data_IF_537384530577
#
_entry.id   IF_537384530577
#
_cell.length_a   1.000
_cell.length_b   1.000
_cell.length_c   1.000
_cell.angle_alpha   90.00
_cell.angle_beta   90.00
_cell.angle_gamma   90.00
#
_symmetry.space_group_name_H-M   'P 1'
#
loop_
_entity.id
_entity.type
_entity.pdbx_description
1 polymer ?
#
# COMPACT_ATOMS: atom_id res chain seq x y z
N UNK A 1 38.09 10.78 1.90
CA UNK A 1 38.08 9.07 2.36
C UNK A 1 37.63 8.43 0.94
N UNK A 2 38.01 7.45 0.49
CA UNK A 2 37.49 7.14 -0.75
C UNK A 2 36.44 6.10 -0.30
N UNK A 3 35.29 6.16 -1.06
CA UNK A 3 34.03 5.38 -0.48
C UNK A 3 34.43 4.30 -1.18
N UNK A 4 34.35 2.67 -0.77
CA UNK A 4 34.48 1.24 -0.90
C UNK A 4 33.10 1.28 -2.05
N UNK A 5 33.24 0.27 -3.27
CA UNK A 5 32.51 -0.32 -3.59
C UNK A 5 31.22 -1.11 -2.59
N UNK A 6 32.01 -1.73 -1.49
CA UNK A 6 31.16 -2.21 -0.69
C UNK A 6 30.35 -0.97 0.03
N UNK A 7 30.32 0.18 0.69
CA UNK A 7 30.22 0.97 1.40
C UNK A 7 28.49 1.68 0.00
N UNK A 8 28.79 1.72 -1.20
CA UNK A 8 28.18 2.22 -2.34
C UNK A 8 27.08 1.00 -2.14
N UNK A 9 26.72 -0.32 -2.03
CA UNK A 9 26.05 -0.79 -1.96
C UNK A 9 25.09 -0.92 -0.67
N UNK A 10 25.99 -0.62 0.41
CA UNK A 10 25.42 -0.47 1.65
C UNK A 10 24.26 0.78 1.36
N UNK A 11 24.84 1.96 0.87
CA UNK A 11 24.02 3.24 1.07
C UNK A 11 22.44 2.65 0.15
N UNK A 12 23.37 2.12 -1.24
CA UNK A 12 21.90 1.84 -2.34
C UNK A 12 20.91 0.75 -1.44
N UNK A 13 21.47 -0.40 -0.72
CA UNK A 13 20.58 -1.07 0.08
C UNK A 13 19.68 -0.37 1.29
N UNK A 14 20.50 0.28 1.94
CA UNK A 14 19.49 1.81 2.64
C UNK A 14 18.75 2.52 2.38
N UNK A 15 18.77 3.14 1.06
CA UNK A 15 17.83 4.06 0.59
C UNK A 15 16.66 3.12 -0.25
N UNK A 16 17.48 2.01 -0.89
CA UNK A 16 15.89 1.31 -1.82
C UNK A 16 14.99 0.55 -0.85
N UNK A 17 15.56 -0.17 0.28
CA UNK A 17 14.55 -0.38 1.49
C UNK A 17 13.64 0.40 2.10
N UNK A 18 14.63 1.78 2.43
CA UNK A 18 14.04 2.74 3.60
C UNK A 18 12.45 3.69 2.34
N UNK A 19 12.88 3.59 1.31
CA UNK A 19 11.57 4.18 0.15
C UNK A 19 11.19 3.26 -0.22
N UNK A 20 11.24 1.82 -0.38
CA UNK A 20 10.21 0.68 -0.76
C UNK A 20 9.41 0.49 0.67
N UNK A 21 9.72 0.74 1.15
CA UNK A 21 8.87 0.70 2.47
C UNK A 21 7.92 1.54 2.75
N UNK A 22 9.05 3.00 2.80
CA UNK A 22 7.96 4.62 2.49
C UNK A 22 6.52 4.29 1.92
N UNK A 23 7.01 3.20 0.72
CA UNK A 23 5.86 3.48 -0.26
C UNK A 23 4.50 2.63 -0.09
N UNK A 24 4.89 1.33 0.50
CA UNK A 24 4.10 0.57 1.24
C UNK A 24 3.57 0.94 2.33
N UNK A 25 3.83 2.49 3.12
CA UNK A 25 3.29 2.98 4.10
C UNK A 25 2.05 4.05 3.54
N UNK A 26 2.74 5.02 2.24
CA UNK A 26 1.98 5.98 1.51
C UNK A 26 0.74 5.32 0.58
N UNK A 27 0.70 3.91 0.43
CA UNK A 27 -0.04 2.90 -0.24
C UNK A 27 -0.99 2.51 0.60
N UNK A 28 -0.68 2.18 1.93
CA UNK A 28 -1.62 1.70 3.17
C UNK A 28 -2.73 3.13 3.53
N UNK A 29 -1.71 4.42 3.60
CA UNK A 29 -2.48 5.07 3.87
C UNK A 29 -3.40 6.07 3.21
N UNK A 30 -3.83 5.19 1.78
CA UNK A 30 -3.82 5.84 0.52
C UNK A 30 -5.49 5.80 1.19
N UNK A 31 -6.00 4.59 1.60
CA UNK A 31 -7.57 4.12 1.95
C UNK A 31 -7.84 5.49 3.08
N UNK A 32 -7.09 5.08 4.01
CA UNK A 32 -7.52 6.19 5.56
C UNK A 32 -7.48 7.73 4.95
N UNK A 33 -6.78 7.92 3.38
CA UNK A 33 -6.68 9.56 3.12
C UNK A 33 -8.21 9.19 2.53
N UNK A 34 -8.86 8.76 1.47
CA UNK A 34 -9.75 8.70 1.11
C UNK A 34 -11.18 8.55 1.66
N UNK A 35 -11.21 7.99 2.70
CA UNK A 35 -12.40 7.29 3.36
C UNK A 35 -13.62 8.41 3.40
N UNK A 36 -13.54 9.62 3.70
CA UNK A 36 -14.30 10.37 3.90
C UNK A 36 -15.08 10.43 1.92
N UNK A 37 -14.45 10.34 0.80
CA UNK A 37 -14.42 10.52 -0.41
C UNK A 37 -15.10 9.30 -1.19
N UNK A 38 -14.63 8.55 -0.23
CA UNK A 38 -15.55 7.08 -0.62
C UNK A 38 -16.60 6.75 0.06
N UNK A 39 -16.92 7.37 0.84
CA UNK A 39 -18.12 7.05 2.05
C UNK A 39 -18.95 7.52 0.89
N UNK A 40 -18.72 9.06 0.81
CA UNK A 40 -19.65 10.01 -0.38
C UNK A 40 -19.99 8.66 -1.51
N UNK A 41 -19.01 8.64 -1.94
CA UNK A 41 -19.39 7.82 -3.64
C UNK A 41 -20.04 6.48 -3.01
N UNK A 42 -19.91 5.98 -1.77
CA UNK A 42 -20.71 4.47 -1.31
C UNK A 42 -22.08 5.12 -0.93
N UNK A 43 -22.39 6.33 -0.67
CA UNK A 43 -23.45 6.80 -0.31
C UNK A 43 -23.91 8.07 -1.00
N UNK A 44 -24.54 7.83 -1.98
CA UNK A 44 -25.20 9.06 -2.76
C UNK A 44 -26.42 9.49 -2.05
N UNK A 45 -26.31 10.78 -1.41
CA UNK A 45 -27.76 11.40 -1.02
C UNK A 45 -28.68 11.73 -2.25
N UNK A 46 -29.98 11.54 -1.77
CA UNK A 46 -30.66 11.37 -2.48
C UNK A 46 -31.47 12.81 -2.77
N UNK A 47 -30.88 13.71 -2.20
CA UNK A 47 -31.68 15.28 -1.90
C UNK A 47 -30.46 16.44 -2.05
N UNK A 48 -29.50 15.83 -3.56
CA UNK A 48 -28.71 17.41 -3.81
C UNK A 48 -29.86 18.01 -4.64
N UNK A 49 -30.71 19.33 -3.84
CA UNK A 49 -31.41 20.02 -4.66
C UNK A 49 -30.56 21.08 -5.70
N UNK A 50 -29.66 21.18 -5.53
CA UNK A 50 -28.26 21.78 -6.48
C UNK A 50 -28.09 21.71 -7.96
N UNK A 51 -28.21 20.69 -8.15
CA UNK A 51 -28.02 19.64 -9.50
C UNK A 51 -29.49 19.69 -9.69
N UNK A 52 -29.52 20.02 -11.08
CA UNK A 52 -30.30 19.20 -12.16
C UNK A 52 -30.14 17.74 -12.13
N UNK A 53 -30.98 16.55 -11.98
CA UNK A 53 -30.68 15.19 -11.94
C UNK A 53 -30.33 14.74 -13.59
N UNK A 54 -29.26 15.13 -13.55
CA UNK A 54 -28.70 14.86 -15.27
C UNK A 54 -29.05 12.82 -15.42
N UNK A 55 -29.10 12.30 -14.41
CA UNK A 55 -29.44 10.97 -14.38
C UNK A 55 -30.65 10.26 -13.84
N UNK A 56 -31.60 9.31 -14.51
CA UNK A 56 -32.78 8.68 -14.07
C UNK A 56 -32.45 8.39 -12.56
N UNK A 57 -33.33 8.64 -11.73
CA UNK A 57 -33.24 7.77 -10.07
C UNK A 57 -33.14 6.32 -10.62
N UNK A 58 -33.04 5.68 -11.69
CA UNK A 58 -33.87 3.88 -11.71
C UNK A 58 -32.15 3.77 -11.57
N UNK A 59 -30.99 4.45 -12.45
CA UNK A 59 -29.42 4.55 -12.69
C UNK A 59 -28.64 4.94 -11.72
N UNK A 60 -29.17 5.83 -10.92
CA UNK A 60 -28.97 6.68 -9.96
C UNK A 60 -28.79 5.09 -8.09
N UNK A 61 -29.82 4.71 -8.48
CA UNK A 61 -29.84 4.05 -7.36
C UNK A 61 -29.75 2.75 -7.92
N UNK A 62 -29.09 2.26 -8.86
CA UNK A 62 -28.51 0.40 -9.01
C UNK A 62 -26.84 0.82 -8.44
N UNK A 63 -26.48 1.98 -7.99
CA UNK A 63 -24.77 1.80 -7.71
C UNK A 63 -24.35 2.11 -6.67
N UNK A 64 -25.95 2.12 -5.73
CA UNK A 64 -25.40 2.62 -4.27
C UNK A 64 -25.09 1.45 -3.43
N UNK A 65 -23.62 1.10 -2.68
CA UNK A 65 -23.16 0.05 -1.54
C UNK A 65 -23.91 -0.12 -0.01
N UNK A 66 -24.17 1.56 -0.30
CA UNK A 66 -24.88 1.42 1.33
C UNK A 66 -26.19 3.00 1.57
N UNK A 67 -26.82 2.45 1.79
CA UNK A 67 -28.14 3.48 2.12
C UNK A 67 -28.12 4.44 3.29
N UNK A 68 -26.84 4.45 4.00
CA UNK A 68 -26.92 5.08 5.16
C UNK A 68 -24.84 5.54 4.93
N UNK A 69 -24.72 7.14 5.67
CA UNK A 69 -23.45 7.05 5.73
C UNK A 69 -22.42 6.29 6.84
N UNK A 70 -23.66 6.05 8.19
CA UNK A 70 -23.06 4.89 9.33
C UNK A 70 -22.76 3.78 8.76
N UNK A 71 -23.68 3.11 8.07
CA UNK A 71 -23.74 1.79 7.40
C UNK A 71 -22.39 1.65 6.29
N UNK A 72 -21.61 2.70 5.51
CA UNK A 72 -20.66 3.02 4.88
C UNK A 72 -19.33 2.80 5.74
N UNK A 73 -19.32 3.58 7.06
CA UNK A 73 -18.40 4.12 8.21
C UNK A 73 -18.19 2.93 8.67
N UNK A 74 -19.24 2.11 9.20
CA UNK A 74 -18.97 1.21 9.60
C UNK A 74 -18.38 -0.47 8.74
N UNK A 75 -18.46 -0.32 7.22
CA UNK A 75 -18.26 -0.91 6.24
C UNK A 75 -16.51 -0.65 6.31
N UNK A 76 -16.16 0.86 5.68
CA UNK A 76 -14.74 1.07 5.95
C UNK A 76 -14.13 0.67 7.57
N UNK A 77 -14.39 0.21 8.76
CA UNK A 77 -13.97 -0.32 9.61
C UNK A 77 -14.05 -1.53 9.61
N UNK A 78 -14.76 -2.58 8.92
CA UNK A 78 -14.95 -3.92 8.61
C UNK A 78 -13.47 -4.02 7.90
N UNK A 79 -12.82 -3.59 6.33
CA UNK A 79 -11.62 -3.80 5.85
C UNK A 79 -10.47 -2.97 6.27
N UNK A 80 -10.94 -1.99 7.19
CA UNK A 80 -9.34 -2.23 7.94
C UNK A 80 -8.73 -2.93 8.98
N UNK A 81 -10.38 -3.73 9.62
CA UNK A 81 -9.85 -4.79 10.79
C UNK A 81 -9.27 -5.92 10.07
N UNK A 82 -10.10 -6.65 8.21
CA UNK A 82 -10.12 -7.01 7.79
C UNK A 82 -8.26 -7.01 7.24
N UNK A 83 -7.93 -5.98 6.90
CA UNK A 83 -7.10 -5.86 6.69
C UNK A 83 -5.49 -6.18 7.47
N UNK A 84 -5.75 -5.29 8.85
CA UNK A 84 -5.02 -5.95 9.86
C UNK A 84 -4.72 -7.12 10.45
N UNK A 85 -5.50 -7.73 10.37
CA UNK A 85 -6.33 -9.51 11.05
C UNK A 85 -4.53 -9.80 9.73
N UNK A 86 -5.49 -9.92 8.43
CA UNK A 86 -4.52 -10.37 7.02
C UNK A 86 -3.45 -10.10 7.41
N UNK A 87 -2.72 -8.81 7.95
CA UNK A 87 -1.41 -8.67 7.70
C UNK A 87 -0.68 -9.20 8.53
N UNK A 88 -1.28 -9.01 9.82
CA UNK A 88 -0.17 -9.95 10.98
C UNK A 88 -0.66 -11.40 10.96
N UNK A 89 -1.31 -12.34 10.61
CA UNK A 89 -0.77 -13.50 9.77
C UNK A 89 0.17 -13.55 9.03
N UNK A 90 0.10 -12.69 7.48
CA UNK A 90 1.05 -12.72 7.01
C UNK A 90 2.15 -12.35 7.27
N UNK A 91 2.85 -11.79 8.42
CA UNK A 91 3.45 -11.57 8.76
C UNK A 91 4.60 -12.77 9.17
N UNK A 92 3.75 -13.53 10.28
CA UNK A 92 4.57 -14.87 10.59
C UNK A 92 4.45 -15.59 9.39
N UNK A 93 3.86 -15.76 8.51
CA UNK A 93 3.76 -16.50 7.11
C UNK A 93 4.93 -15.94 6.09
N UNK A 94 5.34 -15.04 5.82
CA UNK A 94 6.06 -14.52 5.18
C UNK A 94 7.49 -14.27 5.73
N UNK A 95 7.32 -14.11 7.20
CA UNK A 95 8.46 -14.03 7.71
C UNK A 95 9.57 -15.49 7.63
N UNK A 96 8.54 -16.54 7.88
CA UNK A 96 9.12 -18.01 7.41
C UNK A 96 10.14 -18.29 6.19
N UNK A 97 8.69 -17.53 5.12
CA UNK A 97 9.42 -17.67 3.88
C UNK A 97 10.95 -16.82 3.58
N UNK A 98 10.81 -15.46 3.97
CA UNK A 98 11.32 -14.44 4.13
C UNK A 98 12.62 -15.21 4.39
N UNK A 99 12.73 -15.67 5.75
CA UNK A 99 13.94 -16.25 6.00
C UNK A 99 14.95 -17.06 5.05
N UNK A 100 14.13 -17.30 3.74
CA UNK A 100 15.28 -18.22 3.05
C UNK A 100 15.34 -17.57 1.72
N UNK A 101 17.11 -17.01 1.79
CA UNK A 101 17.53 -16.36 1.04
C UNK A 101 17.67 -16.05 -0.40
N UNK A 102 17.23 -17.38 -1.12
CA UNK A 102 16.63 -17.63 -2.36
C UNK A 102 15.74 -16.44 -2.72
N UNK A 103 14.61 -16.56 -2.00
CA UNK A 103 13.36 -16.05 -2.02
C UNK A 103 12.87 -14.67 -1.49
N UNK A 104 13.97 -14.12 -1.00
CA UNK A 104 13.99 -12.73 -0.13
C UNK A 104 13.34 -11.75 -0.89
N UNK A 105 14.77 -11.54 -1.70
CA UNK A 105 13.81 -10.88 -3.51
C UNK A 105 12.73 -10.46 -3.70
N UNK A 106 12.32 -11.56 -4.64
CA UNK A 106 11.67 -11.96 -5.21
C UNK A 106 10.16 -12.00 -4.32
N UNK A 107 10.45 -12.33 -3.11
CA UNK A 107 9.00 -12.36 -2.27
C UNK A 107 8.84 -10.55 -1.54
N UNK A 108 9.43 -9.70 -1.87
CA UNK A 108 9.43 -8.57 -1.40
C UNK A 108 9.03 -7.20 -2.85
N UNK A 109 9.39 -8.02 -3.99
CA UNK A 109 9.09 -7.77 -4.98
C UNK A 109 7.50 -8.30 -5.62
N UNK A 110 7.45 -9.26 -5.48
CA UNK A 110 5.97 -9.60 -5.67
C UNK A 110 5.30 -8.95 -4.82
N UNK A 111 5.60 -8.81 -3.35
CA UNK A 111 4.37 -8.38 -2.52
C UNK A 111 4.29 -7.16 -2.94
N UNK A 112 4.95 -6.00 -3.24
CA UNK A 112 5.27 -4.81 -3.89
C UNK A 112 4.49 -4.91 -5.21
N UNK A 113 4.67 -5.60 -6.20
CA UNK A 113 3.64 -5.31 -7.30
C UNK A 113 2.28 -5.83 -7.05
N UNK A 114 2.56 -6.69 -6.18
CA UNK A 114 0.52 -7.12 -5.75
C UNK A 114 -0.01 -6.30 -4.94
N UNK A 115 0.54 -5.49 -3.95
CA UNK A 115 -0.25 -4.54 -3.76
C UNK A 115 -0.46 -3.34 -4.05
N UNK A 116 0.25 -3.23 -5.31
CA UNK A 116 -0.06 -2.16 -6.34
C UNK A 116 -1.06 -2.35 -7.31
N UNK A 117 -1.80 -3.57 -7.79
CA UNK A 117 -1.99 -4.43 -8.74
C UNK A 117 -3.55 -4.07 -7.88
N UNK A 118 -3.52 -4.84 -6.34
CA UNK A 118 -4.57 -4.97 -5.82
C UNK A 118 -5.55 -3.62 -5.53
N UNK A 119 -4.62 -2.32 -5.33
CA UNK A 119 -4.89 -1.15 -4.69
C UNK A 119 -5.42 -0.38 -5.84
N UNK A 120 -4.84 -0.71 -7.24
CA UNK A 120 -5.24 0.12 -8.58
C UNK A 120 -6.89 -0.82 -8.88
N UNK A 121 -6.76 -1.77 -8.74
CA UNK A 121 -8.29 -2.59 -8.65
C UNK A 121 -9.57 -2.21 -8.00
N UNK A 122 -9.05 -2.09 -6.69
CA UNK A 122 -10.09 -1.57 -5.42
C UNK A 122 -9.96 -0.18 -5.60
N UNK A 123 -9.53 0.97 -6.09
CA UNK A 123 -9.75 1.97 -5.86
C UNK A 123 -10.39 2.78 -7.69
N UNK A 124 -9.64 1.91 -8.36
CA UNK A 124 -9.57 2.49 -9.77
C UNK A 124 -10.81 1.59 -10.79
N UNK A 125 -10.57 0.17 -10.96
CA UNK A 125 -10.78 -0.45 -11.50
C UNK A 125 -12.40 -0.77 -10.61
N UNK A 126 -13.21 -1.22 -9.76
CA UNK A 126 -14.20 -1.05 -9.33
C UNK A 126 -14.95 0.22 -9.48
N UNK A 127 -14.48 1.00 -9.65
CA UNK A 127 -14.72 2.65 -9.89
C UNK A 127 -15.44 3.25 -11.20
N UNK A 128 -14.49 2.64 -11.97
CA UNK A 128 -14.38 2.60 -13.41
C UNK A 128 -15.58 1.99 -13.85
N UNK A 129 -15.32 0.87 -13.27
CA UNK A 129 -16.64 -0.34 -13.81
C UNK A 129 -17.65 0.04 -13.09
N UNK A 130 -17.93 0.63 -11.50
CA UNK A 130 -19.31 1.00 -11.36
C UNK A 130 -19.50 -0.15 -10.79
N UNK A 131 -18.69 -1.29 -10.32
CA UNK A 131 -18.89 -2.63 -9.55
C UNK A 131 -18.74 -2.78 -7.79
N UNK A 132 -20.05 -2.24 -7.46
CA UNK A 132 -20.06 -2.10 -6.04
C UNK A 132 -20.48 -3.60 -5.50
N UNK A 133 -19.58 -4.26 -5.11
CA UNK A 133 -19.96 -5.46 -4.11
C UNK A 133 -18.99 -5.80 -2.87
N UNK A 134 -19.76 -5.62 -1.97
CA UNK A 134 -19.04 -5.76 -0.27
C UNK A 134 -18.37 -6.98 -0.64
N UNK A 135 -18.51 -8.38 -0.32
CA UNK A 135 -17.73 -9.09 -0.45
C UNK A 135 -16.52 -9.40 -1.21
N UNK A 136 -16.40 -9.15 -2.46
CA UNK A 136 -15.32 -8.77 -3.51
C UNK A 136 -14.31 -7.45 -2.70
N UNK A 137 -14.83 -6.59 -2.20
CA UNK A 137 -13.73 -5.30 -1.41
C UNK A 137 -13.03 -6.00 -0.55
N UNK A 138 -13.89 -6.56 0.36
CA UNK A 138 -13.53 -7.64 1.44
C UNK A 138 -12.38 -8.46 1.40
N UNK A 139 -12.40 -9.42 0.42
CA UNK A 139 -11.69 -10.26 -0.20
C UNK A 139 -10.13 -9.94 -0.94
N UNK A 140 -10.19 -8.75 -1.42
CA UNK A 140 -8.97 -8.24 -2.43
C UNK A 140 -8.28 -7.30 -0.97
N UNK A 141 -9.68 -6.97 -0.24
CA UNK A 141 -8.21 -6.11 0.49
C UNK A 141 -7.90 -7.11 1.80
N UNK A 142 -8.12 -7.74 2.18
CA UNK A 142 -7.16 -9.42 2.92
C UNK A 142 -6.47 -9.50 1.74
N UNK A 143 -6.23 -9.79 0.51
CA UNK A 143 -5.20 -10.16 -0.32
C UNK A 143 -4.12 -9.46 -0.33
N UNK A 144 -4.90 -8.00 -0.57
CA UNK A 144 -4.00 -6.72 -0.07
C UNK A 144 -2.94 -6.74 1.48
N UNK A 145 -3.20 -7.19 2.00
CA UNK A 145 -2.71 -7.05 3.65
C UNK A 145 -2.14 -8.35 3.60
N UNK A 146 -2.18 -9.78 3.23
CA UNK A 146 -1.02 -10.50 2.92
C UNK A 146 0.22 -9.98 2.14
N UNK A 147 -0.30 -9.71 0.97
CA UNK A 147 0.90 -9.02 -0.03
C UNK A 147 1.49 -8.33 0.38
N UNK A 148 0.91 -6.72 1.50
CA UNK A 148 1.72 -6.17 2.17
C UNK A 148 2.50 -6.35 3.05
N UNK A 149 2.25 -7.36 3.85
CA UNK A 149 3.10 -7.82 4.93
C UNK A 149 4.68 -8.60 4.95
N UNK A 150 4.78 -9.36 3.36
CA UNK A 150 5.96 -9.26 2.56
C UNK A 150 7.22 -8.15 2.98
N UNK A 151 6.55 -7.02 3.23
CA UNK A 151 7.79 -6.16 3.29
C UNK A 151 8.52 -5.90 4.29
N UNK A 152 7.75 -6.15 6.25
CA UNK A 152 8.79 -6.20 6.94
C UNK A 152 9.54 -7.10 7.14
N UNK A 153 9.55 -8.34 6.76
CA UNK A 153 10.42 -9.03 7.20
C UNK A 153 11.97 -9.50 6.31
N UNK A 154 11.38 -9.03 5.01
CA UNK A 154 12.55 -9.43 4.32
C UNK A 154 13.36 -8.11 4.18
N UNK A 155 12.48 -6.98 4.67
CA UNK A 155 13.70 -5.83 4.82
C UNK A 155 14.63 -5.53 6.12
N UNK A 156 13.94 -5.86 7.28
CA UNK A 156 14.46 -6.75 8.18
C UNK A 156 15.73 -7.70 8.23
N UNK A 157 15.47 -8.71 7.55
CA UNK A 157 16.10 -10.23 7.00
C UNK A 157 17.61 -8.91 6.05
N UNK A 158 17.31 -8.03 4.87
CA UNK A 158 18.69 -7.50 3.95
C UNK A 158 18.71 -6.83 4.79
N UNK A 159 18.87 -5.88 5.65
CA UNK A 159 19.41 -4.73 6.24
C UNK A 159 20.13 -5.61 7.52
N UNK A 160 19.86 -6.80 8.62
CA UNK A 160 20.89 -7.69 8.94
C UNK A 160 21.59 -8.30 8.15
N UNK A 161 21.75 -8.71 6.80
CA UNK A 161 22.56 -9.35 6.12
C UNK A 161 23.80 -7.99 6.02
N UNK A 162 23.38 -7.12 5.56
CA UNK A 162 24.16 -6.02 4.97
C UNK A 162 25.27 -4.93 6.53
N UNK A 163 24.03 -5.19 7.64
CA UNK A 163 24.54 -4.18 8.92
C UNK A 163 24.63 -5.45 10.21
N UNK A 164 26.16 -5.24 9.73
CA UNK A 164 26.88 -6.24 11.27
C UNK A 164 26.04 -5.32 12.48
N UNK A 165 26.73 -6.52 13.71
CA UNK A 165 25.81 -6.50 14.55
C UNK A 165 26.03 -5.09 15.71
N UNK A 166 27.12 -4.29 15.94
CA UNK A 166 27.94 -3.12 16.19
C UNK A 166 26.78 -2.04 16.28
N UNK A 167 25.91 -2.00 15.21
CA UNK A 167 25.41 -0.28 14.57
C UNK A 167 23.95 -0.79 13.95
N UNK A 168 23.43 -1.98 14.54
CA UNK A 168 21.95 -2.26 13.35
C UNK A 168 20.85 -1.60 14.11
N UNK A 169 21.57 -1.38 15.73
CA UNK A 169 20.05 -0.88 16.71
C UNK A 169 20.10 0.90 16.14
N UNK A 170 20.94 1.55 15.83
CA UNK A 170 20.76 2.90 15.36
C UNK A 170 20.58 3.09 13.64
N UNK A 171 21.02 2.44 13.03
CA UNK A 171 20.12 2.16 12.06
C UNK A 171 19.45 1.76 11.59
N UNK A 172 18.48 0.47 12.18
CA UNK A 172 17.04 0.56 12.20
C UNK A 172 16.02 1.13 12.72
N UNK A 173 17.09 1.83 13.65
CA UNK A 173 16.06 3.47 14.32
C UNK A 173 15.84 4.39 13.43
N UNK A 174 16.63 5.04 12.83
CA UNK A 174 17.03 6.13 11.68
C UNK A 174 15.96 5.26 10.39
N UNK A 175 16.42 4.17 9.90
CA UNK A 175 15.13 3.54 8.64
C UNK A 175 14.16 3.86 9.14
N UNK A 176 13.55 3.36 10.51
CA UNK A 176 12.12 3.05 10.80
C UNK A 176 11.56 4.34 10.48
N UNK A 177 12.38 5.76 10.39
CA UNK A 177 11.37 6.79 10.00
C UNK A 177 10.52 6.62 8.69
N UNK A 178 10.64 5.89 7.98
CA UNK A 178 10.89 6.03 6.54
C UNK A 178 8.77 5.56 6.91
N UNK A 179 8.38 4.82 7.52
CA UNK A 179 6.60 4.87 8.21
C UNK A 179 6.56 6.11 8.11
N UNK A 180 6.87 7.35 9.09
CA UNK A 180 6.64 8.70 8.86
C UNK A 180 7.07 9.10 7.62
N UNK A 181 7.92 8.90 7.03
CA UNK A 181 8.17 9.60 5.47
C UNK A 181 7.18 9.08 4.23
N UNK A 182 6.62 7.68 4.60
CA UNK A 182 5.85 7.35 3.41
C UNK A 182 4.19 7.46 3.92
N UNK A 183 4.16 8.10 5.31
CA UNK A 183 2.56 8.38 5.85
C UNK A 183 2.75 10.01 5.33
N UNK A 184 3.65 11.15 4.94
CA UNK A 184 3.69 12.10 4.70
C UNK A 184 3.43 12.31 2.78
N UNK A 185 4.09 11.30 2.43
CA UNK A 185 3.98 11.57 0.87
C UNK A 185 2.71 10.54 0.24
N UNK A 186 2.29 9.84 0.93
CA UNK A 186 0.36 9.06 0.92
C UNK A 186 -0.16 10.56 1.06
N UNK A 187 -0.28 11.01 2.29
CA UNK A 187 -1.30 12.11 2.56
C UNK A 187 -0.72 13.86 1.37
N UNK A 188 -0.04 13.86 0.95
CA UNK A 188 0.58 14.63 0.37
C UNK A 188 0.32 14.53 -1.57
N UNK A 189 0.07 12.83 -1.13
CA UNK A 189 -0.51 12.75 -2.85
C UNK A 189 -1.92 12.35 -3.18
N UNK A 190 -2.27 12.16 -1.95
CA UNK A 190 -4.19 11.89 -1.67
C UNK A 190 -4.66 13.42 -2.22
N UNK A 191 -4.13 14.22 -1.26
CA UNK A 191 -4.63 15.84 -1.01
C UNK A 191 -4.61 16.86 -2.30
N UNK A 192 -3.29 15.99 -3.37
CA UNK A 192 -3.21 16.49 -4.64
C UNK A 192 -3.84 16.23 -5.72
N UNK A 193 -4.51 14.90 -5.36
CA UNK A 193 -5.79 14.54 -6.45
C UNK A 193 -6.82 14.45 -6.34
N UNK A 194 -7.69 14.57 -4.98
CA UNK A 194 -8.46 14.53 -4.35
C UNK A 194 -9.99 15.10 -4.81
N UNK A 195 -9.42 16.44 -5.25
CA UNK A 195 -10.23 17.10 -6.13
C UNK A 195 -11.05 16.51 -7.12
N UNK A 196 -10.34 15.79 -7.83
CA UNK A 196 -10.73 15.19 -9.12
C UNK A 196 -11.44 13.69 -8.83
N UNK A 197 -11.10 13.08 -7.73
CA UNK A 197 -12.02 12.13 -7.41
C UNK A 197 -11.08 10.96 -6.72
N UNK A 198 -11.42 9.92 -5.81
CA UNK A 198 -10.63 9.37 -4.69
C UNK A 198 -10.00 8.21 -5.66
N UNK A 199 -10.67 7.92 -6.82
CA UNK A 199 -9.63 6.92 -7.46
C UNK A 199 -8.44 7.40 -7.76
N UNK A 200 -8.31 8.59 -8.03
CA UNK A 200 -7.23 9.18 -8.42
C UNK A 200 -5.81 9.02 -7.62
N UNK A 201 -6.34 9.28 -6.27
CA UNK A 201 -5.47 8.77 -5.06
C UNK A 201 -4.72 7.63 -5.00
N UNK A 202 -5.87 6.29 -5.12
CA UNK A 202 -5.31 5.32 -5.45
C UNK A 202 -4.67 4.85 -7.21
N UNK A 203 -5.03 5.35 -8.06
CA UNK A 203 -3.73 5.11 -9.27
C UNK A 203 -2.77 5.89 -9.00
N UNK A 204 -2.73 6.79 -8.58
CA UNK A 204 -1.15 7.67 -8.06
C UNK A 204 -0.62 6.51 -6.75
N UNK A 205 -1.07 6.74 -5.91
CA UNK A 205 -0.42 6.08 -4.97
C UNK A 205 0.28 4.47 -5.36
N UNK A 206 -0.79 3.58 -6.22
CA UNK A 206 -0.55 1.85 -7.22
C UNK A 206 0.79 2.72 -8.03
N UNK A 207 0.86 3.53 -9.00
CA UNK A 207 1.59 3.92 -9.76
C UNK A 207 3.63 4.21 -9.10
N UNK A 208 2.90 5.00 -7.93
CA UNK A 208 4.56 4.83 -6.91
C UNK A 208 5.03 3.70 -6.32
N UNK A 209 3.94 3.02 -5.93
CA UNK A 209 4.30 1.42 -5.79
C UNK A 209 4.88 0.46 -6.54
N UNK A 210 3.94 0.49 -7.72
CA UNK A 210 4.95 -0.21 -8.62
C UNK A 210 6.15 0.33 -9.34
N UNK A 211 6.39 1.62 -9.12
CA UNK A 211 7.47 2.19 -9.51
C UNK A 211 8.90 1.93 -8.66
N UNK A 212 8.36 1.89 -7.38
CA UNK A 212 9.29 1.01 -6.14
C UNK A 212 9.61 -0.42 -6.54
N UNK A 213 8.46 -1.28 -6.84
CA UNK A 213 8.88 -2.58 -7.16
C UNK A 213 9.77 -2.82 -8.37
N UNK A 214 9.77 -2.07 -9.51
CA UNK A 214 10.74 -2.11 -10.61
C UNK A 214 12.33 -1.87 -9.96
N UNK A 215 11.91 -1.03 -9.20
CA UNK A 215 13.30 -0.35 -8.18
C UNK A 215 14.26 -1.50 -7.86
N UNK A 216 13.29 -2.28 -6.94
CA UNK A 216 13.49 -3.64 -5.94
C UNK A 216 14.00 -4.62 -7.15
N UNK A 217 13.34 -5.25 -7.97
CA UNK A 217 13.80 -5.89 -8.89
C UNK A 217 14.87 -5.77 -9.82
N UNK A 218 14.79 -4.64 -10.27
CA UNK A 218 16.19 -4.40 -10.79
C UNK A 218 17.82 -3.66 -9.70
N UNK A 219 17.48 -3.22 -8.56
CA UNK A 219 18.25 -2.48 -7.91
C UNK A 219 18.44 -3.27 -6.40
N UNK A 220 17.63 -4.01 -5.88
CA UNK A 220 18.07 -4.92 -4.51
C UNK A 220 19.12 -5.66 -4.93
N UNK A 221 20.36 -5.60 -3.57
CA UNK A 221 20.79 -6.85 -3.47
C UNK A 221 21.04 -6.89 -2.01
N UNK A 222 20.31 -8.57 -2.09
CA UNK A 222 20.02 -9.13 -0.20
C UNK A 222 21.01 -9.73 0.24
N UNK A 223 22.26 -10.04 -0.40
CA UNK A 223 23.48 -10.32 0.98
C UNK A 223 24.70 -9.50 0.19
N UNK A 224 25.74 -8.90 0.49
CA UNK A 224 26.71 -8.54 0.65
C UNK A 224 27.64 -10.08 -0.14
N UNK A 225 27.29 -11.40 -0.27
CA UNK A 225 27.62 -12.30 -0.73
C UNK A 225 27.56 -12.42 -2.16
N UNK A 226 26.36 -11.51 -2.58
CA UNK A 226 25.67 -11.73 -4.03
C UNK A 226 26.79 -10.44 -5.16
N UNK A 227 27.61 -9.92 -4.52
CA UNK A 227 28.30 -8.79 -4.83
C UNK A 227 29.53 -8.65 -5.25
#
# INVERSE_FOLDING_TARGET
>A
MAITRLDSHRCAVFLLTFFSYAFFHANRKAFSNVKASTAKVWTPSIHNESLPAIRPNKIWNSHNLFDSAESAEHFEGVLDTSFMLAYALGLYLNGYVGDRKVYEKVLFDLGMAGCSVEVFIFGCVCEWAEYYNEYFYVFIWVINGLLQSTGWPVVVACMGNWFGQSSRGMLLGIWSSCASVGNIIGTFMAASVLSYGYQYAFLMTSCVLLSGAFMIFFGLVTSPDDV
#
